data_IF_200444346193
#
_entry.id   IF_200444346193
#
_cell.length_a   1.000
_cell.length_b   1.000
_cell.length_c   1.000
_cell.angle_alpha   90.00
_cell.angle_beta   90.00
_cell.angle_gamma   90.00
#
_symmetry.space_group_name_H-M   'P 1'
#
loop_
_entity.id
_entity.type
_entity.pdbx_description
1 polymer ?
#
# COMPACT_ATOMS: atom_id res chain seq x y z
N UNK A 1 -2.97 4.84 5.85
CA UNK A 1 -2.17 5.69 5.70
C UNK A 1 -0.82 5.66 5.73
N UNK A 2 0.10 7.10 5.13
CA UNK A 2 1.20 7.12 5.13
C UNK A 2 1.73 8.48 5.94
N UNK A 3 2.92 8.24 6.65
CA UNK A 3 3.11 9.17 8.16
C UNK A 3 4.72 9.43 7.65
N UNK A 4 4.96 10.42 7.08
CA UNK A 4 6.44 11.46 6.83
C UNK A 4 6.83 11.54 8.42
N UNK A 5 6.77 11.13 9.35
CA UNK A 5 7.28 11.46 10.48
C UNK A 5 7.93 13.49 11.06
N UNK A 6 7.43 13.99 10.01
CA UNK A 6 7.69 15.28 9.77
C UNK A 6 9.32 15.48 9.71
N UNK A 7 9.99 14.35 8.56
CA UNK A 7 11.47 14.89 9.33
C UNK A 7 11.22 14.58 6.90
N UNK A 8 12.52 15.46 6.61
CA UNK A 8 13.01 15.92 5.66
C UNK A 8 13.27 14.47 4.62
N UNK A 9 13.72 13.56 5.59
CA UNK A 9 13.71 12.14 4.46
C UNK A 9 12.69 10.83 4.67
N UNK A 10 13.15 10.14 3.36
CA UNK A 10 11.65 9.22 3.60
C UNK A 10 12.33 7.81 4.29
N UNK A 11 13.53 7.60 4.79
CA UNK A 11 13.70 6.59 5.54
C UNK A 11 12.91 5.86 6.96
N UNK A 12 12.54 6.88 7.45
CA UNK A 12 11.58 6.95 8.79
C UNK A 12 10.08 7.09 8.57
N UNK A 13 9.69 6.89 6.88
CA UNK A 13 8.36 6.87 6.66
C UNK A 13 8.03 5.42 6.90
N UNK A 14 6.59 5.83 7.49
CA UNK A 14 5.20 4.32 7.77
C UNK A 14 4.42 4.63 6.63
N UNK A 15 4.21 3.07 6.81
CA UNK A 15 2.56 3.08 6.68
C UNK A 15 1.64 2.20 7.45
N UNK A 16 0.33 2.83 7.74
CA UNK A 16 -0.20 2.48 8.77
C UNK A 16 -1.61 1.85 8.21
N UNK A 17 -1.55 0.55 8.32
CA UNK A 17 -2.80 -0.71 7.51
C UNK A 17 -3.64 -0.65 8.55
N UNK A 18 -4.50 -0.73 7.69
CA UNK A 18 -5.81 -1.64 9.07
C UNK A 18 -5.46 -2.89 8.95
N UNK A 19 -5.63 -3.32 10.38
CA UNK A 19 -5.85 -4.93 10.79
C UNK A 19 -6.82 -5.57 10.67
N UNK A 20 -7.42 -6.76 9.61
CA UNK A 20 -8.79 -7.43 9.58
C UNK A 20 -8.59 -8.35 10.72
N UNK A 21 -7.57 -8.47 11.10
CA UNK A 21 -7.25 -9.86 12.11
C UNK A 21 -7.19 -8.92 13.82
N UNK A 22 -8.12 -8.06 13.74
CA UNK A 22 -7.84 -7.25 15.19
C UNK A 22 -9.35 -7.58 15.34
N UNK A 23 -9.81 -8.95 16.29
CA UNK A 23 -10.86 -9.78 16.79
C UNK A 23 -10.63 -9.96 18.31
N UNK A 24 -9.59 -9.43 18.91
CA UNK A 24 -9.48 -9.54 20.55
C UNK A 24 -10.49 -9.39 21.45
N UNK A 25 -10.82 -7.55 21.08
CA UNK A 25 -11.56 -6.62 22.05
C UNK A 25 -12.96 -6.34 21.79
N UNK A 26 -13.10 -6.86 20.51
CA UNK A 26 -14.08 -6.42 19.74
C UNK A 26 -14.76 -5.04 19.39
N UNK A 27 -13.43 -4.55 19.53
CA UNK A 27 -13.46 -2.73 18.94
C UNK A 27 -12.22 -2.95 16.91
N UNK A 28 -12.58 -2.50 16.57
CA UNK A 28 -11.91 -2.45 15.37
C UNK A 28 -11.15 -1.53 14.90
N UNK A 29 -10.00 -1.24 15.85
CA UNK A 29 -9.64 -0.15 15.87
C UNK A 29 -7.72 -0.48 15.93
N UNK A 30 -7.40 -1.79 15.13
CA UNK A 30 -6.59 -2.65 15.23
C UNK A 30 -6.10 -1.69 13.57
N UNK A 31 -4.75 -1.29 14.00
CA UNK A 31 -3.44 -1.46 12.89
C UNK A 31 -2.12 -1.56 12.91
N UNK A 32 -1.05 -2.01 11.74
CA UNK A 32 0.19 -2.07 11.91
C UNK A 32 0.39 -0.98 11.30
N UNK A 33 1.91 -0.92 11.88
CA UNK A 33 2.77 0.58 11.08
C UNK A 33 3.91 -0.43 10.58
N UNK A 34 4.04 -0.23 9.33
CA UNK A 34 5.64 -1.10 8.47
C UNK A 34 5.99 -0.18 7.89
N UNK A 35 7.63 -0.08 7.64
CA UNK A 35 8.09 0.93 6.79
C UNK A 35 8.30 1.05 5.70
N UNK A 36 7.96 2.34 5.05
CA UNK A 36 7.14 2.50 3.81
C UNK A 36 8.36 2.17 2.64
N UNK A 37 9.18 2.64 2.51
CA UNK A 37 10.69 2.10 1.86
C UNK A 37 10.81 0.22 1.72
N UNK A 38 10.31 0.15 2.52
CA UNK A 38 10.25 -1.44 3.00
C UNK A 38 8.84 -2.32 1.77
N UNK A 39 8.01 -1.27 2.29
CA UNK A 39 6.80 -1.58 2.21
C UNK A 39 7.10 -1.66 0.44
N UNK A 40 7.24 -0.25 -0.12
CA UNK A 40 6.91 -0.40 -1.71
C UNK A 40 8.10 -1.18 -2.06
N UNK A 41 9.13 -1.69 -1.58
CA UNK A 41 10.32 -2.47 -2.10
C UNK A 41 9.54 -4.11 -2.22
N UNK A 42 8.87 -4.46 -1.76
CA UNK A 42 8.27 -5.80 -1.48
C UNK A 42 6.68 -5.95 -2.30
N UNK A 43 6.34 -5.08 -2.35
CA UNK A 43 4.60 -4.84 -2.80
C UNK A 43 4.58 -4.93 -4.32
N UNK A 44 4.06 -6.31 -4.95
CA UNK A 44 3.96 -6.22 -6.14
C UNK A 44 2.68 -6.72 -6.32
N UNK A 45 1.79 -6.24 -7.17
CA UNK A 45 0.61 -6.53 -7.96
C UNK A 45 0.61 -7.45 -9.01
N UNK A 46 1.41 -8.65 -8.68
CA UNK A 46 1.30 -9.76 -9.35
C UNK A 46 0.15 -10.58 -9.99
N UNK A 47 0.15 -10.77 -11.26
CA UNK A 47 -1.07 -11.36 -11.88
C UNK A 47 -2.38 -10.02 -11.75
N UNK A 48 -2.85 -9.46 -11.04
CA UNK A 48 -3.62 -8.92 -10.19
C UNK A 48 -4.67 -8.51 -11.61
N UNK A 49 -4.00 -7.54 -12.96
CA UNK A 49 -4.78 -6.99 -13.93
C UNK A 49 -4.31 -8.43 -15.24
N UNK A 50 -5.10 -9.04 -15.52
CA UNK A 50 -5.12 -10.29 -16.24
C UNK A 50 -4.90 -9.40 -18.07
N UNK A 51 -5.17 -8.27 -18.17
CA UNK A 51 -5.42 -7.85 -19.29
C UNK A 51 -4.44 -6.72 -19.87
N UNK A 52 -3.55 -6.02 -18.72
CA UNK A 52 -2.84 -4.81 -19.08
C UNK A 52 -1.71 -4.76 -18.48
N UNK A 53 -1.39 -5.89 -17.80
CA UNK A 53 0.15 -5.78 -16.80
C UNK A 53 1.15 -7.29 -17.08
N UNK A 54 1.64 -7.13 -18.38
CA UNK A 54 2.23 -7.99 -18.68
C UNK A 54 3.50 -8.11 -18.51
N UNK A 55 4.22 -6.36 -18.85
CA UNK A 55 5.02 -6.12 -18.19
C UNK A 55 5.50 -5.56 -17.06
N UNK A 56 7.04 -5.92 -16.76
CA UNK A 56 7.61 -5.91 -15.47
C UNK A 56 7.08 -4.38 -14.78
N UNK A 57 7.09 -3.08 -15.28
CA UNK A 57 6.73 -1.93 -15.00
C UNK A 57 5.04 -1.80 -14.73
N UNK A 58 4.46 -2.40 -15.54
CA UNK A 58 3.27 -2.35 -15.29
C UNK A 58 2.67 -3.02 -13.92
N UNK A 59 3.13 -3.81 -13.91
CA UNK A 59 2.88 -5.19 -12.61
C UNK A 59 3.30 -4.43 -11.27
N UNK A 60 3.87 -3.61 -11.01
CA UNK A 60 4.56 -3.00 -9.70
C UNK A 60 4.21 -1.61 -9.46
N UNK A 61 3.81 -1.12 -10.39
CA UNK A 61 3.55 0.50 -10.32
C UNK A 61 1.73 0.29 -9.95
N UNK A 62 1.45 1.45 -9.17
CA UNK A 62 0.22 1.56 -7.93
C UNK A 62 -0.52 2.53 -8.75
N UNK A 63 -1.37 2.44 -9.96
CA UNK A 63 -2.02 3.46 -10.83
C UNK A 63 -3.43 3.86 -9.94
N UNK A 64 -4.01 4.48 -9.53
CA UNK A 64 -4.76 5.46 -9.77
C UNK A 64 -5.73 5.81 -11.41
N UNK A 65 -6.33 4.64 -11.92
CA UNK A 65 -6.65 5.08 -13.06
C UNK A 65 -8.19 5.53 -12.85
N UNK A 66 -8.26 7.06 -12.89
CA UNK A 66 -9.52 7.68 -13.30
C UNK A 66 -10.33 7.26 -14.79
N UNK A 67 -11.26 7.12 -14.90
CA UNK A 67 -12.04 6.54 -15.82
C UNK A 67 -13.23 7.66 -16.19
N UNK A 68 -13.48 8.58 -16.91
CA UNK A 68 -14.67 9.13 -17.57
C UNK A 68 -16.27 8.64 -17.16
N UNK A 69 -16.95 9.09 -16.35
CA UNK A 69 -18.17 8.44 -16.50
C UNK A 69 -18.94 8.83 -18.08
N UNK A 70 -19.22 7.69 -18.40
CA UNK A 70 -20.21 7.42 -19.50
C UNK A 70 -21.06 8.43 -19.85
#
# INVERSE_FOLDING_TARGET
GYDDMGTETTQDDVMIMADPYDTTDHNQDGYFVYGAERFYYNWSMYDFFAEEGNENYERNALFVLAKPEK
#
